data_IF_721592205670
#
_entry.id   IF_721592205670
#
_cell.length_a   1.000
_cell.length_b   1.000
_cell.length_c   1.000
_cell.angle_alpha   90.00
_cell.angle_beta   90.00
_cell.angle_gamma   90.00
#
_symmetry.space_group_name_H-M   'P 1'
#
loop_
_entity.id
_entity.type
_entity.pdbx_description
1 polymer ?
#
# COMPACT_ATOMS: atom_id res chain seq x y z
N UNK A 1 -2.76 -25.78 -10.05
CA UNK A 1 -3.74 -25.86 -11.33
C UNK A 1 -4.21 -23.84 -11.32
N UNK A 2 -4.95 -23.99 -9.92
CA UNK A 2 -5.65 -22.44 -10.13
C UNK A 2 -3.87 -21.39 -10.36
N UNK A 3 -3.53 -21.68 -9.23
CA UNK A 3 -1.58 -20.93 -9.54
C UNK A 3 -1.52 -20.46 -10.37
N UNK A 4 -1.32 -21.56 -11.61
CA UNK A 4 -0.92 -21.34 -12.96
C UNK A 4 -2.03 -20.97 -13.92
N UNK A 5 -3.01 -20.97 -13.46
CA UNK A 5 -4.26 -20.18 -14.38
C UNK A 5 -4.28 -19.11 -13.74
N UNK A 6 -3.82 -18.72 -12.92
CA UNK A 6 -3.68 -16.64 -12.39
C UNK A 6 -2.19 -16.27 -13.00
N UNK A 7 -1.30 -17.14 -12.85
CA UNK A 7 -0.33 -16.53 -13.87
C UNK A 7 -0.44 -16.36 -15.15
N UNK A 8 -1.15 -16.98 -15.56
CA UNK A 8 -1.45 -16.51 -17.08
C UNK A 8 -2.78 -15.95 -17.86
N UNK A 9 -3.16 -15.16 -16.26
CA UNK A 9 -4.28 -14.37 -16.76
C UNK A 9 -5.52 -14.71 -17.69
N UNK A 10 -5.92 -15.98 -17.01
CA UNK A 10 -6.72 -16.64 -17.62
C UNK A 10 -8.47 -17.14 -17.41
N UNK A 11 -8.08 -16.42 -16.08
CA UNK A 11 -9.30 -16.40 -14.95
C UNK A 11 -9.62 -15.02 -14.16
N UNK A 12 -10.45 -14.39 -14.12
CA UNK A 12 -10.53 -12.98 -13.32
C UNK A 12 -12.72 -13.91 -12.48
N UNK A 13 -12.48 -13.28 -11.40
CA UNK A 13 -13.39 -12.97 -10.67
C UNK A 13 -14.25 -13.96 -9.70
N UNK A 14 -12.88 -15.05 -9.69
CA UNK A 14 -13.39 -16.31 -8.71
C UNK A 14 -12.79 -16.58 -7.60
N UNK A 15 -13.61 -17.28 -6.96
CA UNK A 15 -13.34 -17.21 -5.03
C UNK A 15 -12.77 -18.48 -5.10
N UNK A 16 -11.51 -19.07 -3.83
CA UNK A 16 -11.29 -20.04 -3.34
C UNK A 16 -11.83 -19.82 -2.06
N UNK A 17 -12.08 -21.24 -1.99
CA UNK A 17 -12.46 -21.19 0.08
C UNK A 17 -11.30 -22.54 0.23
N UNK A 18 -10.43 -21.84 1.47
CA UNK A 18 -9.71 -23.16 2.39
C UNK A 18 -10.57 -23.51 3.49
N UNK A 19 -11.09 -24.72 3.54
CA UNK A 19 -11.47 -25.13 4.88
C UNK A 19 -10.98 -25.99 5.34
N UNK A 20 -11.18 -26.27 6.69
CA UNK A 20 -9.93 -26.86 7.88
C UNK A 20 -9.86 -26.84 8.82
N UNK A 21 -9.68 -27.91 10.05
CA UNK A 21 -9.23 -27.48 11.36
C UNK A 21 -8.66 -25.99 12.05
N UNK A 22 -8.39 -25.56 12.90
CA UNK A 22 -7.87 -24.25 13.03
C UNK A 22 -6.00 -25.20 13.30
N UNK A 23 -5.31 -24.59 12.36
CA UNK A 23 -3.32 -24.76 12.57
C UNK A 23 -3.43 -25.59 11.61
N UNK A 24 -3.92 -25.93 10.65
CA UNK A 24 -3.84 -26.75 9.15
C UNK A 24 -3.29 -26.24 8.02
N UNK A 25 -2.63 -24.97 8.46
CA UNK A 25 -2.04 -23.90 7.53
C UNK A 25 -2.81 -23.60 6.00
N UNK A 26 -4.26 -23.44 6.34
CA UNK A 26 -4.72 -22.12 5.20
C UNK A 26 -3.98 -21.29 5.02
N UNK A 27 -3.81 -20.19 6.39
CA UNK A 27 -2.99 -18.98 5.99
C UNK A 27 -1.92 -18.99 4.83
N UNK A 28 -0.90 -20.69 5.70
CA UNK A 28 0.36 -20.07 5.10
C UNK A 28 0.46 -20.70 3.71
N UNK A 29 -0.79 -21.82 2.88
CA UNK A 29 -0.80 -21.90 1.90
C UNK A 29 -1.14 -20.89 0.82
N UNK A 30 -2.08 -19.47 1.45
CA UNK A 30 -2.47 -18.64 0.75
C UNK A 30 -1.27 -17.72 0.34
N UNK A 31 -0.47 -17.66 2.03
CA UNK A 31 0.97 -16.32 2.29
C UNK A 31 1.70 -16.98 1.01
N UNK A 32 2.14 -19.03 0.65
CA UNK A 32 2.86 -19.06 -0.07
C UNK A 32 2.70 -18.99 -1.94
N UNK A 33 1.15 -18.92 -2.27
CA UNK A 33 1.00 -18.76 -3.21
C UNK A 33 0.94 -16.66 -3.66
N UNK A 34 0.81 -16.16 -2.69
CA UNK A 34 1.01 -14.88 -2.85
C UNK A 34 2.86 -14.89 -3.15
N UNK A 35 3.85 -15.36 -2.26
CA UNK A 35 5.01 -15.41 -2.74
C UNK A 35 5.13 -15.94 -4.33
N UNK A 36 4.33 -17.16 -4.42
CA UNK A 36 4.74 -17.54 -5.98
C UNK A 36 4.09 -16.55 -7.11
N UNK A 37 3.64 -15.59 -6.83
CA UNK A 37 3.10 -14.91 -7.80
C UNK A 37 3.89 -14.24 -8.42
N UNK A 38 5.22 -13.42 -7.40
CA UNK A 38 6.02 -12.72 -7.61
C UNK A 38 5.86 -11.22 -6.96
N UNK A 39 6.80 -10.28 -6.47
CA UNK A 39 7.02 -9.04 -6.26
C UNK A 39 6.25 -8.37 -6.75
N UNK A 40 5.58 -8.39 -8.20
CA UNK A 40 4.97 -7.09 -9.19
C UNK A 40 3.38 -7.83 -9.01
N UNK A 41 3.02 -8.49 -8.40
CA UNK A 41 1.31 -8.66 -8.64
C UNK A 41 1.14 -8.14 -7.13
N UNK A 42 0.16 -7.58 -6.90
CA UNK A 42 -0.52 -7.02 -5.77
C UNK A 42 -1.37 -8.30 -5.23
N UNK A 43 -1.23 -8.38 -3.85
CA UNK A 43 -1.64 -9.21 -2.62
C UNK A 43 -1.85 -8.43 -1.82
N UNK A 44 -3.35 -8.86 -1.35
CA UNK A 44 -4.05 -7.70 -0.46
C UNK A 44 -4.70 -8.79 0.50
N UNK A 45 -3.94 -8.48 1.92
CA UNK A 45 -4.56 -9.60 3.04
C UNK A 45 -5.78 -8.37 3.94
N UNK A 46 -6.73 -9.00 4.07
CA UNK A 46 -7.58 -8.40 4.64
C UNK A 46 -8.61 -9.54 5.96
N UNK A 47 -8.89 -8.78 7.16
CA UNK A 47 -9.31 -9.70 8.44
C UNK A 47 -10.73 -9.44 8.26
N UNK A 48 -11.41 -10.15 8.22
CA UNK A 48 -12.46 -9.55 8.68
C UNK A 48 -13.47 -8.62 9.59
N UNK A 49 -12.89 -8.52 10.80
CA UNK A 49 -13.21 -7.14 11.48
C UNK A 49 -12.70 -5.80 11.16
N UNK A 50 -11.67 -6.09 9.72
CA UNK A 50 -11.62 -4.40 9.64
C UNK A 50 -12.48 -3.89 8.30
N UNK A 51 -13.31 -5.24 7.79
CA UNK A 51 -15.00 -4.53 7.11
C UNK A 51 -15.40 -4.19 7.93
N UNK A 52 -15.60 -4.47 9.17
CA UNK A 52 -16.63 -4.21 10.30
C UNK A 52 -16.23 -2.43 10.75
N UNK A 53 -15.97 -1.65 10.29
CA UNK A 53 -15.32 -0.30 11.14
C UNK A 53 -16.65 0.36 11.33
N UNK A 54 -16.83 1.78 11.92
CA UNK A 54 -17.39 2.29 12.38
C UNK A 54 -17.39 3.98 11.36
N UNK A 55 -16.49 4.08 10.87
CA UNK A 55 -15.41 5.22 10.09
C UNK A 55 -15.88 4.77 8.68
N UNK A 56 -16.31 3.70 8.35
CA UNK A 56 -16.32 3.77 6.54
C UNK A 56 -17.82 2.14 6.58
N UNK A 57 -18.11 2.48 5.16
CA UNK A 57 -19.47 1.39 4.84
C UNK A 57 -18.54 -0.16 4.89
N UNK A 58 -19.30 -1.04 4.93
CA UNK A 58 -18.70 -2.59 4.62
C UNK A 58 -18.60 -2.46 2.88
N UNK A 59 -19.63 -1.67 2.36
CA UNK A 59 -19.01 -1.61 0.53
C UNK A 59 -18.15 -1.08 0.30
N UNK A 60 -17.81 -0.11 0.93
CA UNK A 60 -16.68 0.83 0.74
C UNK A 60 -15.11 -0.46 0.91
N UNK A 61 -15.48 -0.30 2.21
CA UNK A 61 -14.31 -1.38 2.81
C UNK A 61 -13.55 -2.34 1.90
N UNK A 62 -15.02 -3.07 1.28
CA UNK A 62 -14.70 -4.41 0.60
C UNK A 62 -14.12 -3.73 -0.86
N UNK A 63 -14.81 -2.36 -1.55
CA UNK A 63 -14.44 -2.15 -2.50
C UNK A 63 -13.10 -1.79 -2.83
N UNK A 64 -13.23 -0.96 -1.80
CA UNK A 64 -11.07 -0.60 -1.29
C UNK A 64 -10.51 -1.73 -1.43
N UNK A 65 -10.68 -2.75 -0.45
CA UNK A 65 -9.89 -4.48 -0.54
C UNK A 65 -9.50 -4.46 -1.77
N UNK A 66 -10.93 -4.84 -2.44
CA UNK A 66 -10.50 -5.01 -3.77
C UNK A 66 -9.91 -4.79 -5.41
N UNK A 67 -9.64 -2.80 -5.00
CA UNK A 67 -8.97 -2.26 -5.68
C UNK A 67 -7.46 -2.03 -5.35
N UNK A 68 -7.31 -2.29 -4.17
CA UNK A 68 -6.05 -2.44 -3.61
C UNK A 68 -4.96 -3.83 -4.42
N UNK A 69 -6.54 -4.52 -4.83
CA UNK A 69 -6.05 -6.07 -4.84
C UNK A 69 -5.36 -6.36 -6.75
N UNK A 70 -5.76 -5.49 -7.36
CA UNK A 70 -5.43 -4.81 -8.76
C UNK A 70 -4.59 -3.98 -9.16
N UNK A 71 -3.54 -4.65 -9.73
CA UNK A 71 -2.16 -3.95 -10.04
C UNK A 71 -2.51 -3.16 -11.41
N UNK A 72 -2.40 -2.32 -11.85
CA UNK A 72 -2.21 -1.07 -13.31
C UNK A 72 0.17 -1.31 -13.26
N UNK A 73 0.16 -2.25 -14.51
CA UNK A 73 1.90 -1.48 -15.11
C UNK A 73 1.78 -0.29 -15.86
N UNK A 74 2.02 0.87 -15.69
CA UNK A 74 2.91 1.78 -16.87
C UNK A 74 4.09 1.41 -16.88
N UNK A 75 4.43 1.55 -18.48
CA UNK A 75 5.98 2.08 -18.68
C UNK A 75 6.07 2.92 -18.94
N UNK A 76 7.66 3.78 -18.30
CA UNK A 76 7.69 4.87 -18.46
C UNK A 76 9.13 5.28 -19.21
N UNK A 77 10.00 5.70 -19.81
CA UNK A 77 11.51 5.94 -19.75
C UNK A 77 11.52 7.12 -19.02
N UNK A 78 12.69 6.95 -18.24
CA UNK A 78 13.14 8.05 -17.39
C UNK A 78 14.83 8.35 -17.37
N UNK A 79 15.41 9.39 -17.66
CA UNK A 79 17.01 9.38 -17.70
C UNK A 79 17.21 8.82 -16.30
N UNK A 80 18.49 8.32 -16.21
CA UNK A 80 18.77 7.54 -14.67
C UNK A 80 20.42 8.35 -14.23
N UNK A 81 20.81 9.24 -13.44
CA UNK A 81 22.11 9.43 -13.15
C UNK A 81 22.99 8.38 -12.33
N UNK A 82 23.52 7.88 -13.09
CA UNK A 82 24.40 6.52 -12.36
C UNK A 82 25.59 7.32 -12.04
N UNK A 83 26.64 7.16 -10.46
CA UNK A 83 27.84 7.70 -10.53
C UNK A 83 28.08 6.78 -8.67
N UNK A 84 29.62 6.91 -8.73
CA UNK A 84 30.19 7.46 -6.91
C UNK A 84 29.55 7.82 -6.26
N UNK A 85 29.15 8.26 -5.31
CA UNK A 85 29.18 8.92 -4.22
C UNK A 85 30.10 9.14 -3.37
N UNK A 86 31.24 10.45 -3.65
CA UNK A 86 32.03 10.74 -3.32
C UNK A 86 32.20 11.29 -1.76
N UNK A 87 31.27 12.29 -1.65
CA UNK A 87 30.70 13.13 -0.87
C UNK A 87 29.19 13.62 -0.69
N UNK A 88 28.57 13.19 0.44
CA UNK A 88 27.10 14.23 0.86
C UNK A 88 27.46 15.00 1.85
N UNK A 89 27.50 16.50 1.73
CA UNK A 89 26.82 17.30 2.31
C UNK A 89 25.68 18.23 2.58
N UNK A 90 25.12 18.00 3.79
CA UNK A 90 23.96 18.41 4.01
C UNK A 90 24.02 19.66 5.28
N UNK A 91 23.86 20.71 4.34
CA UNK A 91 23.50 22.10 5.54
C UNK A 91 22.10 22.23 6.36
N UNK A 92 21.51 22.36 7.35
CA UNK A 92 20.12 23.01 7.98
C UNK A 92 20.98 23.76 8.14
N UNK A 93 20.34 25.30 7.51
CA UNK A 93 19.74 26.73 7.76
C UNK A 93 19.07 26.32 9.20
N UNK A 94 19.62 26.93 10.61
CA UNK A 94 18.71 27.23 11.70
C UNK A 94 18.30 28.12 11.84
N UNK A 95 17.11 28.78 10.67
CA UNK A 95 16.58 29.70 10.56
C UNK A 95 15.07 29.73 10.33
N UNK A 96 14.49 29.58 11.44
CA UNK A 96 12.73 28.56 11.49
C UNK A 96 12.78 28.84 12.85
N UNK A 97 13.24 29.68 13.81
CA UNK A 97 12.84 30.47 15.23
C UNK A 97 12.00 31.16 14.67
N UNK A 98 10.24 31.25 14.31
CA UNK A 98 9.81 32.31 14.21
C UNK A 98 9.67 33.37 15.62
N UNK A 99 10.24 34.59 15.64
CA UNK A 99 10.18 35.42 16.29
C UNK A 99 8.42 36.28 16.14
N UNK A 100 8.05 36.35 16.69
CA UNK A 100 6.46 36.48 17.14
C UNK A 100 7.19 37.90 17.25
N UNK A 101 6.21 39.20 16.79
CA UNK A 101 5.87 40.32 16.52
C UNK A 101 4.73 40.75 18.15
N UNK A 102 5.22 41.48 19.18
CA UNK A 102 4.12 41.68 20.21
C UNK A 102 3.17 42.72 19.24
N UNK A 103 1.67 42.10 19.30
CA UNK A 103 0.93 42.79 18.74
C UNK A 103 0.77 44.37 19.60
N UNK A 104 1.31 44.93 19.02
CA UNK A 104 1.07 46.74 19.09
C UNK A 104 -0.45 47.05 18.17
N UNK A 105 -1.95 46.87 19.04
CA UNK A 105 -3.24 47.71 17.93
C UNK A 105 -2.40 49.27 17.87
N UNK A 106 -3.03 49.39 16.68
CA UNK A 106 -3.19 50.73 16.40
C UNK A 106 -4.12 51.88 16.80
N UNK A 107 -4.01 52.88 17.68
CA UNK A 107 -4.51 53.92 17.59
C UNK A 107 -6.08 54.41 18.39
N UNK A 108 -6.08 55.24 19.12
CA UNK A 108 -6.82 56.53 19.20
C UNK A 108 -7.98 56.22 19.28
N UNK A 109 -8.78 56.60 20.68
CA UNK A 109 -9.68 58.07 21.14
C UNK A 109 -9.19 57.47 22.79
#
# INVERSE_FOLDING_TARGET
MILKMVQEGRIAGRTMLFAGPPSTGKTAIAMGMAQSLGPDVPFTIITASEVFSLSMSKTEALTQAFRRSIGVRIKEESEIIEGEVVEIQIDRSMTGARSQPPLSSPGAN
#
